data_IF_564497391322
#
_entry.id   IF_564497391322
#
_cell.length_a   1.000
_cell.length_b   1.000
_cell.length_c   1.000
_cell.angle_alpha   90.00
_cell.angle_beta   90.00
_cell.angle_gamma   90.00
#
_symmetry.space_group_name_H-M   'P 1'
#
loop_
_entity.id
_entity.type
_entity.pdbx_description
1 polymer ?
#
# COMPACT_ATOMS: atom_id res chain seq x y z
N UNK A 1 15.79 -12.11 -4.83
CA UNK A 1 16.28 -11.51 -6.42
C UNK A 1 14.71 -10.23 -6.44
N UNK A 2 15.58 -9.38 -6.56
CA UNK A 2 15.17 -7.69 -6.67
C UNK A 2 13.75 -8.21 -7.56
N UNK A 3 12.91 -6.67 -7.65
CA UNK A 3 12.11 -6.68 -9.38
C UNK A 3 12.84 -6.27 -10.56
N UNK A 4 14.11 -5.57 -10.29
CA UNK A 4 15.18 -4.98 -11.37
C UNK A 4 15.91 -6.26 -11.58
N UNK A 5 16.59 -7.36 -10.92
CA UNK A 5 17.09 -8.25 -10.99
C UNK A 5 16.42 -9.52 -11.63
N UNK A 6 15.12 -9.62 -11.41
CA UNK A 6 13.88 -10.24 -12.32
C UNK A 6 13.72 -9.91 -13.63
N UNK A 7 13.68 -8.41 -13.84
CA UNK A 7 13.27 -7.64 -15.42
C UNK A 7 14.57 -8.02 -15.92
N UNK A 8 15.57 -7.64 -15.56
CA UNK A 8 16.88 -8.32 -16.53
C UNK A 8 17.27 -9.38 -16.69
N UNK A 9 16.78 -10.52 -16.19
CA UNK A 9 17.09 -11.40 -16.75
C UNK A 9 15.95 -12.31 -17.40
N UNK A 10 14.89 -11.45 -17.11
CA UNK A 10 14.07 -11.88 -19.05
C UNK A 10 13.68 -10.96 -19.73
N UNK A 11 14.68 -10.17 -19.85
CA UNK A 11 15.19 -9.32 -21.05
C UNK A 11 13.86 -8.24 -21.00
N UNK A 12 13.62 -8.36 -20.27
CA UNK A 12 12.18 -6.51 -20.03
C UNK A 12 13.24 -5.71 -19.99
N UNK A 13 12.82 -4.14 -21.16
CA UNK A 13 13.52 -3.19 -21.48
C UNK A 13 12.86 -1.87 -20.53
N UNK A 14 11.58 -2.09 -20.55
CA UNK A 14 10.45 -1.13 -19.84
C UNK A 14 9.02 -2.43 -20.64
N UNK A 15 8.33 -1.96 -19.53
CA UNK A 15 7.07 -3.06 -19.07
C UNK A 15 5.83 -2.43 -18.35
N UNK A 16 4.53 -3.01 -18.56
CA UNK A 16 3.29 -2.48 -17.30
C UNK A 16 3.80 -3.13 -15.79
N UNK A 17 3.86 -2.72 -14.97
CA UNK A 17 3.99 -2.99 -13.48
C UNK A 17 3.16 -2.74 -12.72
N UNK A 18 2.45 -4.17 -12.40
CA UNK A 18 1.42 -3.99 -11.47
C UNK A 18 1.55 -4.89 -10.06
N UNK A 19 1.41 -3.85 -8.75
CA UNK A 19 1.64 -4.36 -7.84
C UNK A 19 0.02 -4.35 -6.86
N UNK A 20 -0.15 -5.64 -6.25
CA UNK A 20 -1.13 -5.76 -5.45
C UNK A 20 -0.95 -5.37 -3.71
N UNK A 21 -1.55 -4.64 -3.47
CA UNK A 21 -1.47 -4.92 -1.47
C UNK A 21 -0.66 -3.80 -1.50
N UNK A 22 0.61 -4.53 -0.64
CA UNK A 22 1.51 -4.36 -0.71
C UNK A 22 2.91 -4.51 -1.37
N UNK A 23 2.61 -5.51 -2.68
CA UNK A 23 3.04 -5.18 -3.68
C UNK A 23 2.61 -3.89 -4.76
N UNK A 24 1.86 -3.27 -4.25
CA UNK A 24 1.68 -1.77 -4.51
C UNK A 24 2.62 -0.98 -3.95
N UNK A 25 2.85 -1.35 -3.17
CA UNK A 25 3.44 0.12 -2.44
C UNK A 25 5.21 -0.44 -3.21
N UNK A 26 5.49 -1.52 -3.29
CA UNK A 26 7.06 -2.17 -3.89
C UNK A 26 6.81 -1.59 -5.46
N UNK A 27 6.02 -1.78 -5.93
CA UNK A 27 5.62 -1.13 -7.52
C UNK A 27 6.17 -0.04 -7.74
N UNK A 28 5.30 0.84 -6.72
CA UNK A 28 5.72 2.40 -6.83
C UNK A 28 7.00 2.83 -6.05
N UNK A 29 7.28 2.11 -5.59
CA UNK A 29 9.16 2.23 -4.58
C UNK A 29 9.70 1.99 -6.40
N UNK A 30 9.55 0.72 -6.86
CA UNK A 30 10.54 0.43 -8.23
C UNK A 30 9.98 1.88 -9.40
N UNK A 31 9.21 2.51 -9.29
CA UNK A 31 8.85 3.05 -10.75
C UNK A 31 9.39 4.03 -10.00
N UNK A 32 9.47 4.64 -8.73
CA UNK A 32 9.92 6.06 -8.10
C UNK A 32 11.80 5.83 -8.29
N UNK A 33 12.07 4.81 -8.64
CA UNK A 33 13.96 4.29 -8.70
C UNK A 33 14.35 4.38 -9.73
N UNK A 34 13.23 3.67 -10.79
CA UNK A 34 13.44 3.02 -12.11
C UNK A 34 12.25 3.73 -12.85
N UNK A 35 12.14 5.27 -13.03
CA UNK A 35 11.25 5.97 -13.42
C UNK A 35 11.09 5.48 -15.22
N UNK A 36 12.54 4.74 -15.89
CA UNK A 36 12.52 4.64 -17.66
C UNK A 36 12.04 2.95 -17.73
N UNK A 37 11.99 2.16 -16.51
CA UNK A 37 11.42 1.12 -16.70
C UNK A 37 10.33 0.89 -17.02
N UNK A 38 9.02 1.85 -16.29
CA UNK A 38 7.98 1.46 -16.26
C UNK A 38 7.03 2.52 -17.22
N UNK A 39 6.43 1.54 -18.24
CA UNK A 39 5.37 1.80 -18.99
C UNK A 39 3.83 2.88 -18.62
N UNK A 40 3.31 1.86 -17.71
CA UNK A 40 2.55 2.15 -17.06
C UNK A 40 2.26 1.67 -15.85
N UNK A 41 2.14 2.39 -14.81
CA UNK A 41 2.53 1.88 -13.19
C UNK A 41 0.73 1.68 -12.92
N UNK A 42 0.13 0.01 -12.38
CA UNK A 42 -1.00 -0.39 -12.12
C UNK A 42 -0.89 -0.91 -10.19
N UNK A 43 -1.93 -0.07 -9.50
CA UNK A 43 -2.05 -0.57 -8.43
C UNK A 43 -3.35 -0.39 -8.11
N UNK A 44 -3.48 -2.24 -7.66
CA UNK A 44 -4.59 -3.13 -7.22
C UNK A 44 -4.90 -2.34 -5.68
N UNK A 45 -5.53 -1.87 -5.21
CA UNK A 45 -5.92 -2.04 -3.76
C UNK A 45 -4.80 -2.01 -2.94
N UNK A 46 -3.92 -1.33 -3.50
CA UNK A 46 -2.58 -0.81 -2.98
C UNK A 46 -2.34 -0.81 -1.11
N UNK A 47 -1.51 -1.34 -0.48
CA UNK A 47 -1.00 -1.01 1.04
C UNK A 47 -0.62 0.78 0.86
N UNK A 48 -0.43 0.82 2.35
CA UNK A 48 1.07 2.09 2.33
C UNK A 48 0.85 3.09 2.15
N UNK A 49 -0.20 3.32 1.10
CA UNK A 49 -0.73 4.60 0.16
C UNK A 49 -1.22 6.02 1.92
N UNK A 50 -2.06 5.97 2.32
CA UNK A 50 -2.82 7.05 3.71
C UNK A 50 -1.68 6.97 4.47
N UNK A 51 -1.64 8.29 5.24
CA UNK A 51 -1.01 8.42 6.30
C UNK A 51 -1.34 8.40 7.07
N UNK A 52 -0.35 7.94 8.54
CA UNK A 52 -1.42 7.35 9.82
C UNK A 52 -2.11 9.04 10.41
N UNK A 53 -3.09 8.49 11.34
CA UNK A 53 -4.29 9.58 11.39
C UNK A 53 -3.45 10.15 12.75
N UNK A 54 -3.23 11.30 13.02
CA UNK A 54 -3.23 11.98 14.33
C UNK A 54 -3.81 11.54 15.80
N UNK A 55 -5.22 10.95 15.04
CA UNK A 55 -6.07 10.58 16.45
C UNK A 55 -6.12 9.66 16.74
N UNK A 56 -5.47 8.08 16.05
CA UNK A 56 -5.91 6.85 15.68
C UNK A 56 -5.87 6.45 17.20
N UNK A 57 -5.32 6.91 18.53
CA UNK A 57 -5.92 6.35 19.91
C UNK A 57 -7.30 6.90 19.81
N UNK A 58 -7.69 7.95 19.58
CA UNK A 58 -8.98 8.44 20.46
C UNK A 58 -9.66 7.66 19.62
N UNK A 59 -9.80 7.45 17.79
CA UNK A 59 -10.59 6.82 16.70
C UNK A 59 -10.59 5.47 16.86
N UNK A 60 -9.75 4.80 17.80
CA UNK A 60 -10.07 3.70 17.54
C UNK A 60 -10.14 3.22 19.21
N UNK A 61 -10.82 2.93 20.09
CA UNK A 61 -10.26 3.03 21.49
C UNK A 61 -10.54 1.54 21.22
N UNK A 62 -9.52 0.96 21.11
CA UNK A 62 -9.18 -0.47 21.48
C UNK A 62 -8.88 -0.72 23.12
N UNK A 63 -10.00 -1.70 23.37
CA UNK A 63 -9.89 -2.19 24.94
C UNK A 63 -8.59 -2.70 25.34
N UNK A 64 -8.20 -2.61 26.47
CA UNK A 64 -6.71 -3.04 27.26
C UNK A 64 -6.07 -4.10 27.00
N UNK A 65 -7.40 -5.29 26.89
CA UNK A 65 -7.12 -6.53 26.67
C UNK A 65 -6.54 -6.63 25.05
N UNK A 66 -7.68 -5.93 24.13
CA UNK A 66 -7.35 -6.35 22.62
C UNK A 66 -5.57 -5.32 22.47
N UNK A 67 -5.43 -4.37 23.24
CA UNK A 67 -3.51 -3.94 22.69
C UNK A 67 -2.74 -4.65 23.73
N UNK A 68 -3.40 -5.36 24.74
CA UNK A 68 -2.30 -6.38 25.50
C UNK A 68 -2.18 -7.65 24.50
N UNK A 69 -3.22 -8.21 23.86
CA UNK A 69 -3.28 -9.19 22.90
C UNK A 69 -2.35 -8.99 21.80
N UNK A 70 -2.53 -7.68 20.84
CA UNK A 70 -1.72 -7.34 20.03
C UNK A 70 -0.36 -7.02 20.21
N UNK A 71 0.20 -6.63 21.11
CA UNK A 71 1.09 -6.65 22.11
C UNK A 71 2.19 -7.69 21.86
N UNK A 72 1.42 -9.04 22.70
CA UNK A 72 1.81 -9.94 22.84
C UNK A 72 1.93 -11.16 21.39
N UNK A 73 1.22 -10.64 20.65
CA UNK A 73 0.89 -11.55 19.27
C UNK A 73 1.72 -10.48 18.23
N UNK A 74 2.57 -9.46 18.24
CA UNK A 74 3.00 -8.58 18.04
C UNK A 74 4.49 -9.35 17.43
N UNK A 75 5.31 -9.99 18.36
CA UNK A 75 6.80 -10.82 17.66
C UNK A 75 6.43 -12.65 17.11
N UNK A 76 4.68 -12.74 17.48
CA UNK A 76 4.16 -13.80 17.17
C UNK A 76 3.65 -13.47 15.41
N UNK A 77 4.65 -14.08 14.44
CA UNK A 77 3.91 -13.92 13.32
C UNK A 77 3.19 -14.90 13.06
N UNK A 78 1.71 -14.79 12.50
CA UNK A 78 0.86 -15.83 12.81
C UNK A 78 0.93 -16.61 11.88
N UNK A 79 1.77 -15.86 10.70
CA UNK A 79 2.27 -17.42 9.24
C UNK A 79 3.37 -18.11 10.20
N UNK A 80 4.15 -17.67 11.00
CA UNK A 80 5.13 -18.89 11.49
C UNK A 80 4.09 -20.00 12.27
N UNK A 81 2.94 -20.12 13.38
CA UNK A 81 2.22 -21.23 13.55
C UNK A 81 1.89 -22.13 12.40
N UNK A 82 1.76 -21.49 11.35
CA UNK A 82 1.09 -22.10 10.63
C UNK A 82 2.60 -22.91 9.30
N UNK A 83 3.85 -22.28 9.54
CA UNK A 83 5.01 -22.40 8.79
C UNK A 83 5.52 -23.81 9.89
N UNK A 84 4.85 -23.86 11.24
CA UNK A 84 5.90 -24.92 11.73
C UNK A 84 4.83 -25.94 12.45
N UNK A 85 3.02 -25.96 11.94
CA UNK A 85 2.37 -27.05 12.01
C UNK A 85 2.80 -28.02 10.74
N UNK A 86 3.82 -27.57 9.63
CA UNK A 86 4.31 -29.17 9.09
C UNK A 86 3.71 -29.34 7.75
N UNK A 87 3.00 -30.90 7.71
CA UNK A 87 2.00 -31.40 6.92
C UNK A 87 0.42 -30.84 7.65
N UNK A 88 0.26 -30.66 8.21
CA UNK A 88 -1.34 -30.13 9.22
C UNK A 88 -1.51 -28.61 8.47
N UNK A 89 -0.05 -27.64 7.61
CA UNK A 89 -0.74 -26.26 7.70
C UNK A 89 -1.70 -26.25 6.60
N UNK A 90 -2.21 -26.63 6.05
CA UNK A 90 -3.00 -26.91 4.76
C UNK A 90 -4.03 -26.49 5.22
N UNK A 91 -4.49 -27.47 6.16
CA UNK A 91 -5.85 -27.95 6.73
C UNK A 91 -6.57 -26.93 8.25
N UNK A 92 -4.98 -26.61 8.84
CA UNK A 92 -5.19 -25.24 9.19
C UNK A 92 -5.68 -23.64 8.55
N UNK A 93 -5.31 -23.37 7.25
CA UNK A 93 -5.31 -22.87 6.24
C UNK A 93 -7.07 -23.09 5.88
N UNK A 94 -7.19 -24.46 5.58
CA UNK A 94 -8.79 -24.38 4.87
C UNK A 94 -9.91 -23.97 6.34
N UNK A 95 -9.36 -23.92 7.35
CA UNK A 95 -9.98 -23.94 8.35
C UNK A 95 -10.12 -21.93 8.88
N UNK A 96 -8.95 -21.95 9.26
CA UNK A 96 -8.77 -20.01 9.46
C UNK A 96 -9.06 -18.91 7.89
N UNK A 97 -9.43 -19.59 6.74
CA UNK A 97 -9.30 -18.53 5.63
C UNK A 97 -10.36 -19.40 4.63
N UNK A 98 -11.32 -19.89 5.04
CA UNK A 98 -12.65 -20.76 4.23
C UNK A 98 -12.74 -19.44 3.09
N UNK A 99 -12.51 -18.43 3.10
CA UNK A 99 -12.91 -16.77 2.86
C UNK A 99 -12.27 -17.30 1.62
N UNK A 100 -10.94 -17.46 1.10
CA UNK A 100 -10.01 -17.62 0.02
C UNK A 100 -10.22 -18.56 -0.89
N UNK A 101 -10.86 -19.89 -0.28
CA UNK A 101 -11.17 -21.05 -1.27
C UNK A 101 -12.32 -20.41 -1.88
N UNK A 102 -13.64 -20.42 -0.57
CA UNK A 102 -15.05 -19.73 -1.82
C UNK A 102 -14.25 -18.70 -2.95
N UNK A 103 -13.47 -17.60 -2.71
CA UNK A 103 -13.13 -17.01 -3.68
C UNK A 103 -12.62 -17.76 -5.39
N UNK A 104 -11.64 -18.68 -5.04
CA UNK A 104 -10.87 -19.04 -5.67
C UNK A 104 -11.48 -21.02 -6.36
N UNK A 105 -12.80 -20.87 -5.67
CA UNK A 105 -13.86 -22.20 -6.07
C UNK A 105 -14.11 -22.64 -7.23
N UNK A 106 -14.74 -21.40 -8.13
CA UNK A 106 -14.45 -21.53 -9.94
C UNK A 106 -13.81 -21.73 -10.47
N UNK A 107 -12.29 -21.41 -10.35
CA UNK A 107 -11.35 -20.57 -11.01
C UNK A 107 -10.33 -21.82 -11.10
N UNK A 108 -9.89 -23.07 -10.58
CA UNK A 108 -9.47 -24.47 -10.37
C UNK A 108 -9.79 -25.57 -9.93
N UNK A 109 -9.83 -26.42 -10.60
CA UNK A 109 -9.97 -27.95 -10.03
C UNK A 109 -9.40 -27.96 -8.41
N UNK A 110 -10.41 -29.04 -7.82
CA UNK A 110 -10.27 -28.95 -6.60
C UNK A 110 -9.44 -28.28 -5.53
N UNK A 111 -10.49 -26.71 -6.01
CA UNK A 111 -9.83 -25.54 -5.19
C UNK A 111 -9.74 -26.01 -3.68
N UNK A 112 -10.63 -26.29 -3.09
CA UNK A 112 -10.70 -26.85 -1.61
C UNK A 112 -9.49 -27.66 -0.61
N UNK A 113 -8.64 -29.00 -1.64
CA UNK A 113 -7.41 -29.00 -1.77
C UNK A 113 -6.24 -27.90 -2.22
N UNK A 114 -5.94 -27.62 -3.74
CA UNK A 114 -5.16 -26.87 -4.48
C UNK A 114 -5.25 -25.74 -3.66
N UNK A 115 -6.24 -24.91 -3.20
CA UNK A 115 -5.92 -23.06 -2.91
C UNK A 115 -4.79 -23.33 -1.51
N UNK A 116 -5.42 -24.17 -0.23
CA UNK A 116 -5.05 -24.38 1.14
C UNK A 116 -3.23 -24.91 1.15
N UNK A 117 -3.16 -25.33 0.14
CA UNK A 117 -1.98 -26.50 -0.26
C UNK A 117 -0.76 -24.56 -0.83
N UNK A 118 -1.41 -24.74 -1.68
CA UNK A 118 -0.93 -23.24 -2.88
C UNK A 118 -0.65 -22.26 -1.66
N UNK A 119 -1.35 -21.80 -0.81
CA UNK A 119 -1.04 -20.65 0.09
C UNK A 119 -0.18 -21.24 1.32
N UNK A 120 -0.24 -22.31 2.01
CA UNK A 120 0.68 -22.81 2.72
C UNK A 120 1.89 -22.39 2.26
N UNK A 121 2.43 -23.80 1.40
CA UNK A 121 3.82 -23.40 0.29
C UNK A 121 4.04 -22.32 -0.43
N UNK A 122 3.59 -21.32 -0.13
CA UNK A 122 4.27 -19.97 -0.20
C UNK A 122 4.56 -19.39 0.32
N UNK A 123 3.94 -19.84 2.02
CA UNK A 123 4.21 -18.88 3.44
C UNK A 123 4.94 -19.82 3.99
N UNK A 124 5.35 -20.88 3.76
CA UNK A 124 6.05 -22.13 4.27
C UNK A 124 7.36 -21.76 4.40
N UNK A 125 8.12 -21.15 3.01
CA UNK A 125 9.20 -21.16 3.08
C UNK A 125 9.97 -19.52 3.90
N UNK A 126 10.93 -19.30 4.16
CA UNK A 126 11.94 -18.40 5.24
C UNK A 126 10.88 -16.86 4.61
N UNK A 127 10.53 -16.29 6.01
CA UNK A 127 9.59 -15.03 5.91
C UNK A 127 9.97 -13.75 5.56
N UNK A 128 10.96 -13.64 4.42
CA UNK A 128 11.38 -12.39 4.01
C UNK A 128 10.39 -11.82 3.50
N UNK A 129 9.28 -11.82 3.25
CA UNK A 129 8.20 -10.83 2.74
C UNK A 129 7.63 -10.50 3.87
N UNK A 130 7.11 -11.06 5.23
CA UNK A 130 6.44 -10.93 6.15
C UNK A 130 7.60 -10.05 6.90
N UNK A 131 8.97 -10.22 7.03
CA UNK A 131 10.10 -9.74 7.78
C UNK A 131 9.86 -7.88 7.13
N UNK A 132 9.90 -8.18 5.48
CA UNK A 132 10.68 -6.75 5.01
C UNK A 132 8.73 -5.97 5.37
N UNK A 133 7.95 -6.14 5.57
CA UNK A 133 6.33 -6.05 5.48
C UNK A 133 6.36 -5.49 6.84
N UNK A 134 6.58 -6.17 7.70
CA UNK A 134 6.89 -5.62 9.27
C UNK A 134 7.66 -4.78 9.09
N UNK A 135 8.93 -4.84 8.49
CA UNK A 135 10.10 -3.27 8.96
C UNK A 135 9.13 -1.99 8.33
N UNK A 136 8.57 -2.31 7.24
CA UNK A 136 8.09 -0.61 6.35
C UNK A 136 7.03 -0.66 7.38
N UNK A 137 6.26 -2.03 8.16
CA UNK A 137 4.81 -1.26 8.76
C UNK A 137 5.31 -0.04 10.27
N UNK A 138 4.56 0.32 10.83
CA UNK A 138 4.33 1.06 11.87
C UNK A 138 2.85 1.12 12.79
N UNK A 139 2.92 0.93 13.92
CA UNK A 139 1.51 0.72 14.69
C UNK A 139 0.80 -0.12 14.29
N UNK A 140 -0.53 -0.21 13.98
CA UNK A 140 -1.36 -1.43 13.87
C UNK A 140 -1.20 -1.21 12.32
N UNK A 141 -0.46 -1.53 11.14
CA UNK A 141 -0.66 -1.72 10.05
C UNK A 141 0.07 -0.72 9.33
N UNK A 142 -0.10 0.66 9.77
CA UNK A 142 0.48 1.47 8.57
C UNK A 142 1.39 1.66 7.91
N UNK A 143 2.13 2.35 7.08
CA UNK A 143 3.54 2.52 6.59
C UNK A 143 4.32 3.47 7.52
N UNK A 144 5.38 2.92 7.53
CA UNK A 144 6.51 4.23 8.29
C UNK A 144 6.75 5.16 7.43
N UNK A 145 6.67 4.99 6.21
CA UNK A 145 7.18 6.12 4.99
C UNK A 145 5.68 5.95 4.33
N UNK A 146 4.70 6.35 3.99
CA UNK A 146 3.36 6.79 3.37
C UNK A 146 4.04 6.99 1.60
N UNK A 147 3.40 6.13 1.34
CA UNK A 147 3.81 6.23 -0.46
C UNK A 147 3.33 7.63 -0.61
N UNK A 148 1.91 8.25 -0.15
CA UNK A 148 1.36 9.75 -0.63
C UNK A 148 2.65 10.34 -0.70
N UNK A 149 3.36 10.66 0.59
CA UNK A 149 3.91 11.44 0.24
C UNK A 149 4.96 11.45 -0.61
N UNK A 150 5.11 10.39 -1.78
CA UNK A 150 6.46 10.06 -2.34
C UNK A 150 6.04 10.11 -3.99
N UNK A 151 4.73 10.53 -3.96
CA UNK A 151 4.03 10.14 -5.43
C UNK A 151 4.50 11.54 -6.57
N UNK A 152 4.79 12.66 -6.02
CA UNK A 152 5.58 13.57 -7.05
C UNK A 152 7.34 12.93 -7.20
N UNK A 153 7.99 12.32 -6.59
CA UNK A 153 9.27 11.36 -7.02
C UNK A 153 9.09 10.49 -8.42
N UNK A 154 7.48 10.47 -8.59
CA UNK A 154 7.36 9.70 -9.89
C UNK A 154 7.72 10.59 -11.10
N UNK A 155 7.98 10.23 -12.40
CA UNK A 155 8.22 10.74 -13.27
C UNK A 155 7.09 11.11 -14.03
N UNK A 156 6.88 12.63 -14.34
CA UNK A 156 5.48 13.23 -14.62
C UNK A 156 4.63 12.10 -15.71
N UNK A 157 5.56 12.29 -16.77
CA UNK A 157 4.45 11.48 -17.95
C UNK A 157 4.79 10.01 -17.86
N UNK A 158 4.82 9.53 -16.46
CA UNK A 158 4.32 8.22 -15.98
C UNK A 158 2.93 7.66 -15.53
N UNK A 159 1.97 7.23 -16.65
CA UNK A 159 0.44 7.30 -16.49
C UNK A 159 0.71 6.00 -15.03
N UNK A 160 -0.50 6.26 -14.37
CA UNK A 160 -0.58 5.65 -13.37
C UNK A 160 -2.38 5.20 -13.34
N UNK A 161 -2.60 4.08 -12.95
CA UNK A 161 -4.18 3.25 -12.78
C UNK A 161 -4.49 3.13 -11.47
N UNK A 162 -5.07 3.85 -10.52
CA UNK A 162 -5.48 2.64 -9.23
C UNK A 162 -6.51 2.36 -9.46
N UNK A 163 -6.64 0.72 -8.99
CA UNK A 163 -7.84 -0.44 -8.94
C UNK A 163 -8.51 -0.49 -7.63
N UNK A 164 -9.20 -0.30 -7.17
CA UNK A 164 -9.75 -0.47 -5.79
C UNK A 164 -11.29 -1.18 -6.00
N UNK A 165 -11.23 -2.21 -4.53
CA UNK A 165 -12.12 -2.71 -4.27
C UNK A 165 -13.38 -1.82 -3.50
N UNK A 166 -15.03 -1.36 -3.81
CA UNK A 166 -15.91 -0.69 -3.19
C UNK A 166 -15.83 -1.08 -1.67
N UNK A 167 -15.82 -2.44 -1.54
CA UNK A 167 -15.73 -3.28 0.21
C UNK A 167 -14.42 -3.30 0.71
N UNK A 168 -13.37 -2.86 -0.12
CA UNK A 168 -12.26 -2.98 0.49
C UNK A 168 -12.24 -2.45 2.37
N UNK A 169 -11.11 -3.25 2.53
CA UNK A 169 -10.51 -2.54 4.02
C UNK A 169 -9.16 -1.38 4.15
N UNK A 170 -9.02 -1.34 2.42
CA UNK A 170 -7.97 -0.48 2.24
C UNK A 170 -8.89 0.70 1.93
N UNK A 171 -8.32 2.37 2.46
CA UNK A 171 -9.02 3.27 2.21
C UNK A 171 -8.55 3.62 0.37
N UNK A 172 -9.56 4.09 -0.40
CA UNK A 172 -9.20 4.84 -1.64
C UNK A 172 -9.16 6.00 -1.87
N UNK A 173 -9.34 6.73 -0.94
CA UNK A 173 -9.45 8.48 -0.98
C UNK A 173 -7.82 8.90 -1.23
N UNK A 174 -6.53 7.97 -0.98
CA UNK A 174 -4.99 8.19 -1.83
C UNK A 174 -5.15 8.26 -3.31
N UNK A 175 -6.00 7.50 -3.66
CA UNK A 175 -6.00 7.31 -5.28
C UNK A 175 -6.13 9.15 -5.79
N UNK A 176 -7.74 9.73 -5.12
CA UNK A 176 -7.92 10.57 -5.68
C UNK A 176 -7.33 11.69 -5.16
N UNK A 177 -6.72 11.37 -4.43
CA UNK A 177 -5.54 12.59 -3.80
C UNK A 177 -4.53 12.42 -4.65
N UNK A 178 -4.07 11.77 -5.17
CA UNK A 178 -3.12 11.26 -6.16
C UNK A 178 -3.46 12.25 -7.35
N UNK A 179 -4.87 11.74 -8.00
CA UNK A 179 -5.20 12.04 -9.07
C UNK A 179 -5.30 13.83 -9.22
N UNK A 180 -5.38 14.29 -8.25
CA UNK A 180 -5.54 16.29 -7.71
C UNK A 180 -4.34 16.08 -7.86
N UNK A 181 -3.24 15.63 -7.39
CA UNK A 181 -2.07 16.24 -6.64
C UNK A 181 -1.26 16.05 -8.05
N UNK A 182 -1.69 14.87 -9.25
CA UNK A 182 -0.30 14.80 -10.36
C UNK A 182 -1.75 15.40 -11.88
N UNK A 183 -2.56 16.34 -11.48
CA UNK A 183 -3.53 16.58 -12.40
C UNK A 183 -3.05 16.96 -13.93
N UNK A 184 -1.78 17.14 -13.89
CA UNK A 184 -1.47 17.53 -15.67
C UNK A 184 -0.46 16.49 -16.43
N UNK A 185 -1.03 14.90 -15.38
CA UNK A 185 -0.65 13.58 -15.95
C UNK A 185 -1.33 12.77 -15.71
N UNK A 186 -1.39 11.92 -16.67
CA UNK A 186 -2.80 10.45 -16.79
C UNK A 186 -2.52 9.79 -15.20
N UNK A 187 -3.60 10.02 -14.66
CA UNK A 187 -4.16 9.37 -13.46
C UNK A 187 -5.46 8.66 -13.55
N UNK A 188 -5.58 7.90 -13.55
CA UNK A 188 -7.04 7.20 -13.54
C UNK A 188 -7.49 6.43 -12.17
N UNK A 189 -8.62 6.43 -11.44
CA UNK A 189 -8.97 6.17 -10.54
C UNK A 189 -10.03 5.25 -10.61
N UNK A 190 -9.92 3.88 -10.38
CA UNK A 190 -11.42 2.70 -10.87
C UNK A 190 -11.81 1.92 -8.99
N UNK A 191 -13.25 2.41 -9.01
CA UNK A 191 -13.39 1.74 -7.85
C UNK A 191 -14.45 0.39 -8.35
N UNK A 192 -14.38 -0.67 -8.45
CA UNK A 192 -14.91 -2.10 -8.93
C UNK A 192 -15.87 -2.09 -7.54
N UNK A 193 -17.12 -1.72 -7.85
CA UNK A 193 -18.62 -2.16 -6.98
C UNK A 193 -18.26 -3.80 -6.87
N UNK A 194 -18.77 -4.24 -5.56
CA UNK A 194 -18.94 -5.46 -4.96
C UNK A 194 -17.69 -6.21 -4.86
N UNK A 195 -16.60 -5.80 -5.04
CA UNK A 195 -14.87 -5.95 -4.60
C UNK A 195 -14.45 -5.92 -3.60
N UNK A 196 -13.72 -6.53 -2.82
CA UNK A 196 -13.13 -6.43 -1.46
C UNK A 196 -12.08 -6.62 -1.67
N UNK A 197 -10.84 -6.44 -1.05
CA UNK A 197 -8.95 -6.40 -1.08
C UNK A 197 -8.69 -7.08 -2.46
N UNK A 198 -9.02 -8.43 -2.58
CA UNK A 198 -8.83 -9.05 -3.88
C UNK A 198 -9.66 -8.88 -4.83
N UNK A 199 -9.50 -7.43 -5.51
CA UNK A 199 -10.40 -7.22 -6.71
C UNK A 199 -10.68 -7.77 -7.77
N UNK A 200 -8.93 -8.13 -8.42
CA UNK A 200 -8.71 -9.58 -9.05
C UNK A 200 -9.52 -10.75 -8.67
N UNK A 201 -9.53 -10.86 -7.78
CA UNK A 201 -10.51 -12.20 -7.45
C UNK A 201 -12.27 -12.28 -7.61
N UNK A 202 -12.42 -10.96 -6.92
CA UNK A 202 -13.91 -11.27 -6.77
C UNK A 202 -14.77 -11.07 -7.98
N UNK A 203 -14.35 -9.99 -8.81
CA UNK A 203 -14.06 -9.07 -10.05
C UNK A 203 -13.39 -9.38 -10.95
N UNK A 204 -13.45 -10.43 -11.18
CA UNK A 204 -11.73 -11.13 -12.14
C UNK A 204 -12.50 -10.58 -13.67
N UNK A 205 -13.60 -10.07 -14.04
CA UNK A 205 -13.94 -9.65 -15.38
C UNK A 205 -13.38 -8.44 -15.73
N UNK A 206 -14.24 -7.37 -14.32
CA UNK A 206 -13.85 -6.03 -14.85
C UNK A 206 -12.24 -5.80 -14.11
N UNK A 207 -11.92 -6.60 -13.43
CA UNK A 207 -10.38 -6.17 -13.53
C UNK A 207 -9.47 -6.19 -14.61
N UNK A 208 -9.56 -7.53 -15.34
CA UNK A 208 -8.78 -8.15 -16.45
C UNK A 208 -9.53 -7.11 -17.61
N UNK A 209 -10.51 -6.25 -17.69
CA UNK A 209 -10.95 -5.46 -18.86
C UNK A 209 -10.33 -4.33 -18.87
N UNK A 210 -10.08 -3.99 -17.40
CA UNK A 210 -9.23 -2.16 -17.25
C UNK A 210 -7.48 -2.88 -17.59
N UNK A 211 -7.01 -3.69 -17.37
CA UNK A 211 -5.83 -4.07 -17.38
C UNK A 211 -5.32 -4.69 -18.70
N UNK A 212 -6.65 -5.40 -19.58
CA UNK A 212 -5.94 -5.37 -21.08
C UNK A 212 -6.63 -4.30 -21.82
N UNK A 213 -7.33 -3.40 -21.32
CA UNK A 213 -7.67 -1.91 -21.99
C UNK A 213 -6.26 -1.11 -21.80
N UNK A 214 -5.22 -1.33 -20.87
CA UNK A 214 -4.08 -0.68 -20.48
C UNK A 214 -2.94 -1.15 -21.85
N UNK A 215 -2.78 -2.41 -21.18
CA UNK A 215 -2.25 -3.02 -22.17
C UNK A 215 -2.49 -2.58 -23.75
N UNK A 216 -3.63 -2.76 -24.21
CA UNK A 216 -3.85 -2.53 -25.91
C UNK A 216 -3.71 -1.19 -25.99
N UNK A 217 -4.00 0.07 -24.96
CA UNK A 217 -3.12 0.94 -25.26
C UNK A 217 -1.76 1.50 -25.31
N UNK A 218 -0.78 1.02 -24.14
CA UNK A 218 0.09 0.82 -24.14
C UNK A 218 0.86 -0.05 -25.41
N UNK A 219 0.82 -0.74 -25.98
CA UNK A 219 0.81 -1.67 -27.45
C UNK A 219 0.91 -0.50 -28.50
N UNK A 220 -0.22 0.48 -28.29
CA UNK A 220 -0.73 1.49 -29.36
C UNK A 220 0.31 2.45 -29.01
N UNK A 221 1.02 2.75 -27.96
CA UNK A 221 1.81 4.18 -27.99
C UNK A 221 0.40 5.77 -27.70
N UNK A 222 -0.47 4.65 -26.74
CA UNK A 222 -2.00 5.68 -26.37
C UNK A 222 -1.84 5.66 -24.94
N UNK A 223 -3.48 6.23 -24.49
CA UNK A 223 -3.25 6.74 -23.21
C UNK A 223 -4.70 5.95 -22.78
N UNK A 224 -5.18 5.18 -22.36
CA UNK A 224 -6.85 4.69 -21.68
C UNK A 224 -7.38 6.00 -22.02
N UNK A 225 -8.67 5.67 -22.30
CA UNK A 225 -9.73 7.16 -22.00
C UNK A 225 -9.97 6.56 -20.64
N UNK A 226 -9.97 8.12 -19.60
CA UNK A 226 -10.62 8.09 -18.44
C UNK A 226 -12.30 7.68 -18.28
N UNK A 227 -12.41 7.49 -17.51
CA UNK A 227 -13.69 7.06 -17.20
C UNK A 227 -14.27 8.16 -17.12
N UNK A 228 -15.51 8.50 -17.62
CA UNK A 228 -16.59 9.88 -17.37
C UNK A 228 -16.36 9.92 -16.04
N UNK A 229 -16.33 10.78 -14.82
CA UNK A 229 -16.35 10.91 -13.84
C UNK A 229 -17.36 10.68 -13.03
N UNK A 230 -18.27 9.18 -12.44
CA UNK A 230 -18.68 8.89 -12.11
C UNK A 230 -19.21 9.73 -10.88
N UNK A 231 -20.67 10.36 -10.90
CA UNK A 231 -20.94 11.58 -9.95
C UNK A 231 -20.47 11.51 -8.34
N UNK A 232 -19.83 12.33 -8.22
CA UNK A 232 -19.36 12.46 -7.03
C UNK A 232 -19.89 12.37 -6.13
N UNK A 233 -20.00 11.35 -4.89
CA UNK A 233 -20.77 11.25 -3.60
C UNK A 233 -20.83 12.94 -3.08
N UNK A 234 -22.08 13.59 -3.34
CA UNK A 234 -22.08 14.94 -2.55
C UNK A 234 -21.13 15.70 -1.81
N UNK A 235 -20.65 17.09 -3.39
CA UNK A 235 -19.63 17.71 -2.66
C UNK A 235 -19.66 18.84 -1.30
N UNK A 236 -20.78 18.56 -0.94
CA UNK A 236 -20.78 19.45 0.25
C UNK A 236 -20.03 19.08 1.79
N UNK A 237 -19.93 17.28 1.55
CA UNK A 237 -19.35 17.03 2.82
C UNK A 237 -17.38 16.40 2.59
N UNK A 238 -17.49 16.43 1.00
CA UNK A 238 -15.59 15.99 0.88
C UNK A 238 -15.34 17.77 0.99
N UNK A 239 -15.67 18.71 0.55
CA UNK A 239 -15.29 20.30 0.10
C UNK A 239 -14.72 20.44 1.66
N UNK A 240 -15.52 20.66 2.79
CA UNK A 240 -15.08 20.69 3.95
C UNK A 240 -13.83 20.09 4.72
N UNK A 241 -13.85 18.78 4.65
CA UNK A 241 -12.66 18.27 4.76
C UNK A 241 -11.72 18.11 4.12
N UNK A 242 -11.65 18.38 2.84
CA UNK A 242 -10.38 18.82 1.87
C UNK A 242 -10.04 20.08 2.49
N UNK A 243 -10.50 21.16 2.68
CA UNK A 243 -10.19 22.18 3.00
C UNK A 243 -9.72 22.37 4.37
N UNK A 244 -10.06 21.47 5.47
CA UNK A 244 -9.95 21.21 6.82
C UNK A 244 -8.06 20.60 6.88
N UNK A 245 -8.03 19.55 5.43
CA UNK A 245 -7.02 18.75 5.87
C UNK A 245 -6.04 19.99 5.18
N UNK A 246 -6.53 20.65 3.93
CA UNK A 246 -5.14 21.78 3.62
C UNK A 246 -5.02 22.98 3.88
N UNK A 247 -6.05 22.90 5.11
CA UNK A 247 -5.78 24.40 6.02
C UNK A 247 -4.77 23.77 7.36
N UNK A 248 -4.91 22.56 7.41
CA UNK A 248 -3.79 22.18 8.71
C UNK A 248 -2.40 21.74 7.90
N UNK A 249 -1.97 21.62 7.05
CA UNK A 249 -0.93 21.56 6.04
C UNK A 249 -0.21 22.84 5.83
N UNK A 250 -1.15 23.42 5.41
CA UNK A 250 -0.33 25.00 5.70
C UNK A 250 -0.07 25.42 6.76
N UNK A 251 -0.55 25.20 8.19
CA UNK A 251 -0.21 25.37 9.47
C UNK A 251 1.05 24.73 9.72
N UNK A 252 1.47 23.63 9.75
CA UNK A 252 2.76 22.74 9.78
C UNK A 252 3.78 23.45 9.10
N UNK A 253 3.24 24.37 8.00
CA UNK A 253 4.81 24.99 6.99
C UNK A 253 5.07 25.82 7.74
N UNK A 254 4.36 26.65 8.39
CA UNK A 254 4.54 27.85 8.88
C UNK A 254 5.26 27.88 10.48
N UNK A 255 5.17 26.60 11.12
CA UNK A 255 5.99 26.07 12.48
C UNK A 255 7.11 25.92 12.48
N UNK A 256 7.74 25.53 11.14
CA UNK A 256 9.12 24.84 10.94
C UNK A 256 9.99 25.75 10.53
N UNK A 257 9.81 27.46 10.92
CA UNK A 257 10.35 28.38 10.95
C UNK A 257 10.48 29.48 12.11
N UNK A 258 10.85 28.54 13.27
CA UNK A 258 10.99 29.64 14.37
C UNK A 258 12.58 29.08 14.93
N UNK A 259 13.25 29.80 14.71
CA UNK A 259 15.00 29.51 14.89
C UNK A 259 14.93 28.74 16.66
N UNK A 260 15.76 27.76 16.95
CA UNK A 260 15.95 27.23 18.02
C UNK A 260 17.46 28.28 18.42
N UNK A 261 17.54 28.63 19.91
CA UNK A 261 18.31 29.16 20.49
C UNK A 261 19.79 28.64 20.61
N UNK A 262 20.42 29.38 20.20
CA UNK A 262 22.49 28.41 20.42
C UNK A 262 22.71 28.49 21.99
N UNK A 263 22.96 26.99 22.51
CA UNK A 263 23.97 27.20 23.77
C UNK A 263 25.00 27.31 23.71
N UNK A 264 25.56 28.50 24.18
CA UNK A 264 26.96 28.35 24.23
C UNK A 264 27.20 27.73 26.11
N UNK A 265 28.40 27.14 25.52
CA UNK A 265 28.83 26.77 27.05
C UNK A 265 30.02 27.51 27.73
N UNK A 266 30.27 28.08 28.74
CA UNK A 266 30.77 28.77 29.33
C UNK A 266 31.56 27.97 30.17
N UNK A 267 32.88 27.59 30.39
CA UNK A 267 33.52 27.11 31.35
C UNK A 267 34.37 27.86 32.06
N UNK A 268 34.22 27.99 33.05
CA UNK A 268 34.13 28.66 34.41
C UNK A 268 35.49 28.20 35.10
N UNK A 269 37.02 28.83 34.96
CA UNK A 269 37.74 28.47 35.69
C UNK A 269 37.46 28.69 36.71
N UNK A 270 38.47 27.62 37.96
CA UNK A 270 38.87 27.92 39.10
C UNK A 270 40.51 27.68 39.89
N UNK A 271 40.57 29.11 39.79
CA UNK A 271 42.20 29.30 40.26
C UNK A 271 41.16 29.65 42.27
N UNK A 272 42.34 29.59 42.97
CA UNK A 272 43.67 29.34 43.64
C UNK A 272 43.50 29.50 45.03
N UNK A 273 44.69 28.70 45.82
CA UNK A 273 44.89 29.32 46.53
C UNK A 273 45.98 27.71 47.58
N UNK A 274 47.66 27.76 47.48
CA UNK A 274 48.23 28.33 48.22
C UNK A 274 48.03 27.80 49.94
N UNK A 275 48.96 26.16 50.12
CA UNK A 275 49.66 26.32 51.15
C UNK A 275 50.77 25.00 50.94
#
# INVERSE_FOLDING_TARGET
MSIDGWREKVGLEKFILLGHSFGGFLAAAYAIKHPERVEHLVLADPWGFPERPLDVGDRYKFPLWVKAVAAILRPFNPLSVIRTAGPFGPNILKKARPDLIRKFSGMVRDAEEVIPNYLYHCNAQDPSGESAFHTLMSGFGWAKYPMIQRMDSLRKGLPITLIYGARSWVDHDPGFQIKYMRKDTFVDVQVIQGAGHHVYADKARAFNSIVNNIGHHSDNGTLPLLAPDSEEPDREVSSRDVAVTLSSMINVRNDNTRDDPVVTTEVNGVEDEVD
#
